data_IF_365448092166
#
_entry.id   IF_365448092166
#
_cell.length_a   1.000
_cell.length_b   1.000
_cell.length_c   1.000
_cell.angle_alpha   90.00
_cell.angle_beta   90.00
_cell.angle_gamma   90.00
#
_symmetry.space_group_name_H-M   'P 1'
#
loop_
_entity.id
_entity.type
_entity.pdbx_description
1 polymer ?
#
# COMPACT_ATOMS: atom_id res chain seq x y z
N UNK A 1 -34.11 -5.48 -20.57
CA UNK A 1 -32.35 -5.87 -19.99
C UNK A 1 -31.51 -4.97 -20.03
N UNK A 2 -30.17 -4.86 -19.14
CA UNK A 2 -29.55 -4.51 -18.59
C UNK A 2 -28.70 -3.79 -19.63
N UNK A 3 -28.49 -4.10 -20.91
CA UNK A 3 -27.37 -3.95 -22.27
C UNK A 3 -28.24 -2.11 -22.76
N UNK A 4 -29.90 -2.31 -22.53
CA UNK A 4 -30.04 -1.66 -23.94
C UNK A 4 -30.21 -0.18 -23.36
N UNK A 5 -29.93 0.27 -22.00
CA UNK A 5 -29.89 1.42 -21.27
C UNK A 5 -28.37 2.19 -20.93
N UNK A 6 -27.57 1.34 -21.89
CA UNK A 6 -25.97 2.05 -21.54
C UNK A 6 -25.53 3.21 -22.44
N UNK A 7 -25.19 4.23 -22.24
CA UNK A 7 -25.10 5.66 -22.44
C UNK A 7 -23.59 5.12 -23.91
N UNK A 8 -23.85 5.73 -24.90
CA UNK A 8 -22.88 5.48 -25.94
C UNK A 8 -21.89 6.31 -25.91
N UNK A 9 -21.54 7.46 -25.44
CA UNK A 9 -20.79 8.69 -25.16
C UNK A 9 -19.53 8.72 -24.32
N UNK A 10 -18.49 9.13 -24.47
CA UNK A 10 -17.18 9.09 -23.40
C UNK A 10 -17.89 9.80 -22.10
N UNK A 11 -18.52 11.11 -22.15
CA UNK A 11 -19.19 12.16 -21.46
C UNK A 11 -19.61 10.95 -20.68
N UNK A 12 -20.83 10.22 -21.17
CA UNK A 12 -21.61 9.81 -20.14
C UNK A 12 -20.79 8.67 -19.25
N UNK A 13 -19.95 7.91 -19.99
CA UNK A 13 -19.01 6.95 -19.20
C UNK A 13 -18.17 7.59 -18.01
N UNK A 14 -18.08 8.98 -17.96
CA UNK A 14 -17.14 9.99 -17.15
C UNK A 14 -18.41 10.16 -15.91
N UNK A 15 -19.85 10.59 -16.05
CA UNK A 15 -20.71 10.45 -15.64
C UNK A 15 -20.67 9.31 -14.50
N UNK A 16 -21.23 8.50 -15.40
CA UNK A 16 -21.75 7.08 -14.30
C UNK A 16 -20.16 6.79 -13.65
N UNK A 17 -19.00 6.75 -13.96
CA UNK A 17 -17.84 6.89 -12.97
C UNK A 17 -17.66 7.55 -11.99
N UNK A 18 -18.45 9.01 -12.06
CA UNK A 18 -18.55 9.72 -10.72
C UNK A 18 -19.54 9.25 -9.99
N UNK A 19 -20.92 8.99 -10.99
CA UNK A 19 -21.86 8.51 -10.08
C UNK A 19 -21.79 7.52 -9.35
N UNK A 20 -20.77 6.31 -9.61
CA UNK A 20 -20.43 5.27 -8.77
C UNK A 20 -19.78 5.47 -7.68
N UNK A 21 -18.92 6.65 -7.96
CA UNK A 21 -17.90 6.82 -6.68
C UNK A 21 -18.70 7.81 -5.89
N UNK A 22 -19.62 9.20 -6.03
CA UNK A 22 -20.61 9.63 -5.18
C UNK A 22 -21.41 8.98 -4.54
N UNK A 23 -22.01 7.39 -4.88
CA UNK A 23 -22.45 6.73 -4.18
C UNK A 23 -21.75 6.06 -3.14
N UNK A 24 -20.54 6.06 -2.92
CA UNK A 24 -19.61 5.01 -2.36
C UNK A 24 -18.82 6.61 -1.35
N UNK A 25 -19.24 7.59 -1.43
CA UNK A 25 -18.78 8.69 -0.78
C UNK A 25 -19.01 8.51 0.86
N UNK A 26 -19.89 8.32 1.58
CA UNK A 26 -20.32 8.32 2.63
C UNK A 26 -19.59 7.08 3.81
N UNK A 27 -19.27 6.15 2.67
CA UNK A 27 -18.18 4.60 3.47
C UNK A 27 -16.65 5.95 3.39
N UNK A 28 -16.34 6.11 1.88
CA UNK A 28 -14.63 6.98 2.67
C UNK A 28 -14.55 8.03 3.90
N UNK A 29 -15.52 9.08 4.16
CA UNK A 29 -16.30 9.79 5.07
C UNK A 29 -16.08 8.45 6.37
N UNK A 30 -16.95 7.20 6.48
CA UNK A 30 -16.53 6.55 7.45
C UNK A 30 -15.02 5.92 8.29
N UNK A 31 -14.62 5.58 6.56
CA UNK A 31 -13.08 4.97 7.07
C UNK A 31 -12.52 6.11 7.11
N UNK A 32 -12.18 7.47 6.86
CA UNK A 32 -12.00 8.63 7.64
C UNK A 32 -11.91 8.77 8.87
N UNK A 33 -13.30 8.48 9.30
CA UNK A 33 -13.39 8.62 10.90
C UNK A 33 -12.96 7.65 11.66
N UNK A 34 -12.99 6.74 10.74
CA UNK A 34 -12.68 5.15 11.95
C UNK A 34 -10.68 4.82 12.04
N UNK A 35 -10.16 6.01 10.48
CA UNK A 35 -8.98 5.99 10.57
C UNK A 35 -8.25 7.12 11.81
N UNK A 36 -9.02 8.20 11.62
CA UNK A 36 -8.83 9.04 12.97
C UNK A 36 -9.06 8.51 14.29
N UNK A 37 -9.85 7.71 14.52
CA UNK A 37 -9.48 7.16 16.05
C UNK A 37 -8.33 6.13 15.78
N UNK A 38 -8.20 4.93 14.92
CA UNK A 38 -6.91 4.16 14.74
C UNK A 38 -5.47 5.06 15.17
N UNK A 39 -5.83 5.82 14.06
CA UNK A 39 -4.31 7.18 14.56
C UNK A 39 -4.51 7.03 15.91
N UNK A 40 -5.29 7.69 16.39
CA UNK A 40 -5.26 8.24 17.88
C UNK A 40 -5.03 7.44 18.61
N UNK A 41 -5.23 6.31 18.41
CA UNK A 41 -5.36 5.21 19.44
C UNK A 41 -3.59 4.65 19.38
N UNK A 42 -3.11 4.77 18.26
CA UNK A 42 -1.32 4.62 17.93
C UNK A 42 -0.97 5.24 18.68
N UNK A 43 -1.10 6.08 19.32
CA UNK A 43 -0.86 6.97 20.56
C UNK A 43 -0.66 6.42 21.88
N UNK A 44 -1.60 5.56 21.77
CA UNK A 44 -1.54 4.78 23.56
C UNK A 44 0.01 3.86 23.61
N UNK A 45 0.73 3.53 22.77
CA UNK A 45 1.96 2.67 22.79
C UNK A 45 2.90 4.00 23.34
N UNK A 46 3.40 5.03 22.70
CA UNK A 46 4.24 6.08 22.90
C UNK A 46 3.83 6.56 24.45
N UNK A 47 2.55 6.83 25.26
CA UNK A 47 1.87 7.60 25.98
C UNK A 47 2.36 6.22 27.10
N UNK A 48 2.05 4.95 26.87
CA UNK A 48 2.13 3.93 27.76
C UNK A 48 3.57 4.01 28.22
N UNK A 49 4.68 4.25 27.30
CA UNK A 49 5.92 3.90 27.66
C UNK A 49 6.50 4.81 28.48
N UNK A 50 5.87 6.16 28.13
CA UNK A 50 6.32 7.35 28.47
C UNK A 50 5.97 7.22 30.11
N UNK A 51 4.91 6.73 30.51
CA UNK A 51 4.24 6.42 31.71
C UNK A 51 5.05 5.16 32.63
N UNK A 52 5.26 4.47 31.71
CA UNK A 52 5.78 3.16 32.57
C UNK A 52 7.54 3.87 32.85
N UNK A 53 8.65 4.18 31.88
CA UNK A 53 9.53 4.58 32.41
C UNK A 53 9.51 5.64 33.52
N UNK A 54 9.05 6.71 32.98
CA UNK A 54 9.06 8.17 33.70
C UNK A 54 8.77 7.54 35.12
N UNK A 55 7.00 7.40 35.42
CA UNK A 55 6.38 7.21 36.58
C UNK A 55 6.61 5.63 37.20
N UNK A 56 6.30 4.74 36.35
CA UNK A 56 6.02 3.27 37.01
C UNK A 56 7.33 3.13 37.46
N UNK A 57 8.50 2.97 37.29
CA UNK A 57 9.96 2.88 37.13
C UNK A 57 10.00 4.04 38.64
N UNK A 58 10.36 4.55 38.83
CA UNK A 58 10.45 5.97 39.04
C UNK A 58 9.96 5.32 40.84
N UNK A 59 8.67 4.87 40.72
CA UNK A 59 7.77 4.75 42.15
C UNK A 59 7.72 3.30 42.38
N UNK A 60 8.43 2.45 41.81
CA UNK A 60 8.22 1.38 41.67
C UNK A 60 6.42 0.52 42.44
N UNK A 61 5.72 1.11 41.46
CA UNK A 61 4.47 0.82 41.88
C UNK A 61 3.89 -0.20 40.88
N UNK A 62 3.56 -1.39 41.55
CA UNK A 62 3.08 -2.86 40.74
C UNK A 62 1.46 -2.38 40.48
N UNK A 63 1.18 -1.99 41.10
CA UNK A 63 -0.61 -1.48 40.89
C UNK A 63 -0.88 -0.40 40.17
N UNK A 64 0.09 0.66 39.73
CA UNK A 64 -0.18 1.32 38.34
C UNK A 64 0.67 0.94 37.18
N UNK A 65 1.19 -0.19 37.28
CA UNK A 65 1.71 -0.71 36.18
C UNK A 65 0.80 -1.97 35.76
N UNK A 66 -0.16 -2.53 36.83
CA UNK A 66 -1.32 -3.46 36.11
C UNK A 66 -2.40 -2.76 35.81
N UNK A 67 -2.76 -1.47 35.88
CA UNK A 67 -3.81 -0.85 35.74
C UNK A 67 -3.57 -0.28 34.34
N UNK A 68 -2.80 0.13 34.39
CA UNK A 68 -1.78 0.98 32.93
C UNK A 68 -2.27 -0.20 31.99
N UNK A 69 -1.29 -1.50 31.99
CA UNK A 69 -1.49 -2.83 30.95
C UNK A 69 -2.67 -3.09 30.66
N UNK A 70 -3.96 -2.91 32.30
CA UNK A 70 -4.96 -3.28 31.34
C UNK A 70 -5.69 -2.22 30.44
N UNK A 71 -5.66 -0.82 30.66
CA UNK A 71 -5.95 0.10 29.79
C UNK A 71 -5.34 0.31 28.48
N UNK A 72 -4.10 0.01 27.83
CA UNK A 72 -3.74 -0.35 26.95
C UNK A 72 -4.32 -1.50 26.01
N UNK A 73 -4.15 -2.35 27.03
CA UNK A 73 -5.15 -4.07 26.23
C UNK A 73 -6.31 -3.33 25.77
N UNK A 74 -7.03 -2.67 26.56
CA UNK A 74 -8.39 -2.46 26.28
C UNK A 74 -8.80 -1.27 25.15
N UNK A 75 -7.64 0.04 25.43
CA UNK A 75 -7.83 0.47 23.76
C UNK A 75 -6.96 -0.29 22.79
N UNK A 76 -5.97 -0.87 22.70
CA UNK A 76 -5.27 -1.52 21.50
C UNK A 76 -6.28 -2.69 20.81
N UNK A 77 -7.61 -3.48 21.75
CA UNK A 77 -8.15 -4.06 21.46
C UNK A 77 -9.52 -3.26 20.99
N UNK A 78 -9.95 -2.01 21.18
CA UNK A 78 -10.66 -1.25 20.16
C UNK A 78 -10.34 -1.06 18.96
N UNK A 79 -8.72 -0.33 19.31
CA UNK A 79 -7.84 -0.30 17.87
C UNK A 79 -7.96 -1.51 16.55
N UNK A 80 -8.09 -2.51 17.43
CA UNK A 80 -8.06 -3.86 16.18
C UNK A 80 -9.23 -3.69 15.86
N UNK A 81 -10.55 -3.57 16.39
CA UNK A 81 -12.11 -3.56 16.15
C UNK A 81 -11.81 -2.64 15.10
N UNK A 82 -11.43 -1.08 15.37
CA UNK A 82 -11.92 -0.03 14.23
C UNK A 82 -11.45 -0.41 13.44
N UNK A 83 -9.96 -1.06 13.36
CA UNK A 83 -9.27 -1.31 12.45
C UNK A 83 -9.28 -2.35 10.82
N UNK A 84 -10.12 -3.13 12.20
CA UNK A 84 -10.81 -4.67 10.92
C UNK A 84 -12.10 -4.15 10.75
N UNK A 85 -12.97 -2.99 11.02
CA UNK A 85 -14.40 -2.86 10.41
C UNK A 85 -13.99 -1.50 9.40
N UNK A 86 -12.74 -0.85 9.28
CA UNK A 86 -12.53 0.15 8.47
C UNK A 86 -12.19 -0.69 7.18
N UNK A 87 -11.38 -2.13 7.36
CA UNK A 87 -10.62 -3.15 5.76
C UNK A 87 -12.41 -3.65 5.54
N UNK A 88 -12.85 -4.09 6.49
CA UNK A 88 -14.23 -4.51 5.50
C UNK A 88 -15.23 -3.56 4.95
N UNK A 89 -15.36 -2.59 5.04
CA UNK A 89 -15.87 -1.89 5.06
C UNK A 89 -15.76 -1.25 3.53
N UNK A 90 -14.25 -1.23 3.16
CA UNK A 90 -13.11 -0.85 2.12
C UNK A 90 -13.46 -1.79 1.05
N UNK A 91 -13.60 -3.16 1.51
CA UNK A 91 -13.52 -4.49 0.88
C UNK A 91 -14.92 -4.40 -0.14
N UNK A 92 -16.14 -3.68 0.80
CA UNK A 92 -17.40 -3.99 0.39
C UNK A 92 -17.29 -2.80 -0.86
N UNK A 93 -17.02 -1.79 -0.58
CA UNK A 93 -17.12 -0.66 -1.12
C UNK A 93 -15.95 -0.95 -3.05
N UNK A 94 -15.41 -1.72 -2.50
CA UNK A 94 -14.36 -2.23 -3.66
C UNK A 94 -15.54 -3.20 -4.12
N UNK A 95 -15.89 -3.73 -3.95
CA UNK A 95 -17.01 -5.05 -4.60
C UNK A 95 -18.09 -4.73 -5.14
N UNK A 96 -18.73 -3.47 -4.65
CA UNK A 96 -19.86 -2.84 -5.22
C UNK A 96 -19.35 -2.13 -5.92
N UNK A 97 -18.67 -1.08 -6.10
CA UNK A 97 -17.56 -0.07 -7.07
C UNK A 97 -17.73 -1.21 -8.75
N UNK A 98 -16.80 -1.92 -8.36
CA UNK A 98 -16.38 -3.60 -9.44
C UNK A 98 -18.02 -3.67 -9.92
N UNK A 99 -19.13 -4.33 -8.97
CA UNK A 99 -20.25 -4.75 -9.91
C UNK A 99 -21.32 -3.59 -10.61
N UNK A 100 -21.08 -2.70 -9.97
CA UNK A 100 -21.55 -1.15 -10.03
C UNK A 100 -20.78 -1.13 -12.19
N UNK A 101 -19.76 -1.81 -12.03
CA UNK A 101 -18.78 -1.14 -13.64
C UNK A 101 -19.04 -2.05 -14.34
N UNK A 102 -18.99 -3.18 -13.89
CA UNK A 102 -18.99 -5.26 -14.77
C UNK A 102 -19.46 -4.86 -16.10
N UNK A 103 -20.96 -5.11 -15.81
CA UNK A 103 -21.80 -4.63 -17.15
C UNK A 103 -21.12 -3.48 -18.14
N UNK A 104 -20.85 -2.57 -17.66
CA UNK A 104 -20.24 -1.40 -18.31
C UNK A 104 -19.03 -1.87 -18.85
N UNK A 105 -18.21 -2.32 -18.56
CA UNK A 105 -16.66 -2.28 -18.28
C UNK A 105 -16.42 -3.70 -19.71
N UNK A 106 -17.83 -4.75 -19.45
CA UNK A 106 -17.80 -6.24 -20.35
C UNK A 106 -18.30 -5.13 -21.78
N UNK A 107 -19.42 -4.68 -21.51
CA UNK A 107 -19.97 -3.84 -22.79
C UNK A 107 -18.89 -3.30 -23.66
N UNK A 108 -18.35 -2.35 -23.08
CA UNK A 108 -17.01 -1.82 -23.53
C UNK A 108 -16.37 -2.52 -24.32
N UNK A 109 -15.86 -3.41 -23.62
CA UNK A 109 -14.74 -4.35 -24.09
C UNK A 109 -15.11 -5.05 -25.02
N UNK A 110 -16.47 -5.55 -25.33
CA UNK A 110 -17.04 -6.00 -26.54
C UNK A 110 -17.32 -5.59 -27.66
N UNK A 111 -17.93 -4.35 -27.66
CA UNK A 111 -17.42 -3.26 -28.53
C UNK A 111 -16.21 -2.80 -28.85
N UNK A 112 -14.98 -2.97 -28.07
CA UNK A 112 -14.66 -2.79 -29.10
C UNK A 112 -13.21 -3.68 -29.64
N UNK A 113 -13.27 -5.05 -29.27
CA UNK A 113 -13.39 -6.05 -29.57
C UNK A 113 -13.92 -6.80 -30.75
N UNK A 114 -15.04 -6.32 -30.96
CA UNK A 114 -15.84 -6.50 -32.15
C UNK A 114 -15.18 -5.36 -33.40
N UNK A 115 -14.56 -4.56 -33.52
CA UNK A 115 -14.61 -3.77 -33.77
C UNK A 115 -12.77 -3.59 -34.33
N UNK A 116 -11.86 -3.57 -32.98
CA UNK A 116 -10.12 -3.52 -33.11
C UNK A 116 -9.85 -4.73 -31.67
N UNK A 117 -9.83 -5.68 -32.42
CA UNK A 117 -9.48 -6.40 -31.14
C UNK A 117 -7.58 -5.88 -31.28
N UNK A 118 -7.54 -5.02 -30.12
CA UNK A 118 -6.25 -4.64 -28.97
C UNK A 118 -5.78 -5.31 -27.77
N UNK A 119 -5.03 -4.37 -27.31
CA UNK A 119 -4.58 -5.09 -25.73
C UNK A 119 -5.81 -4.39 -24.96
N UNK A 120 -6.49 -3.10 -25.17
CA UNK A 120 -7.50 -2.69 -23.91
C UNK A 120 -8.91 -3.50 -24.25
N UNK A 121 -8.69 -4.44 -25.44
CA UNK A 121 -10.04 -5.02 -25.55
C UNK A 121 -9.71 -6.41 -24.36
N UNK A 122 -8.57 -6.69 -24.33
CA UNK A 122 -7.74 -8.12 -23.83
C UNK A 122 -7.80 -7.59 -22.29
N UNK A 123 -7.43 -6.62 -21.88
CA UNK A 123 -7.11 -6.52 -20.59
C UNK A 123 -8.58 -5.44 -19.47
N UNK A 124 -9.54 -5.19 -20.09
CA UNK A 124 -10.25 -3.97 -19.61
C UNK A 124 -11.08 -4.58 -18.04
N UNK A 125 -11.24 -6.38 -18.60
CA UNK A 125 -11.78 -7.05 -17.44
C UNK A 125 -11.12 -6.46 -16.43
N UNK A 126 -9.65 -7.42 -16.88
CA UNK A 126 -8.45 -7.57 -15.86
C UNK A 126 -8.43 -6.00 -14.76
N UNK A 127 -8.39 -5.08 -15.72
CA UNK A 127 -8.07 -4.11 -15.08
C UNK A 127 -9.07 -3.57 -14.01
N UNK A 128 -10.36 -3.87 -13.86
CA UNK A 128 -11.06 -3.51 -13.23
C UNK A 128 -11.08 -4.62 -11.63
N UNK A 129 -10.65 -5.72 -12.38
CA UNK A 129 -10.34 -6.36 -11.19
C UNK A 129 -9.09 -5.51 -9.95
N UNK A 130 -8.22 -5.37 -11.11
CA UNK A 130 -6.77 -4.98 -10.44
C UNK A 130 -7.60 -3.87 -9.68
N UNK A 131 -8.22 -2.56 -10.28
CA UNK A 131 -8.50 -1.13 -9.50
C UNK A 131 -9.29 -1.94 -7.98
N UNK A 132 -10.40 -2.94 -7.86
CA UNK A 132 -10.69 -3.45 -7.25
C UNK A 132 -9.72 -4.16 -6.03
N UNK A 133 -8.92 -4.88 -6.13
CA UNK A 133 -7.81 -5.32 -5.00
C UNK A 133 -7.28 -3.93 -4.81
N UNK A 134 -6.80 -3.21 -5.78
CA UNK A 134 -6.30 -2.30 -5.07
C UNK A 134 -6.99 -1.15 -3.87
N UNK A 135 -8.16 -1.02 -4.40
CA UNK A 135 -9.14 -0.44 -3.59
C UNK A 135 -9.38 -1.23 -1.90
N UNK A 136 -9.30 -2.51 -1.96
CA UNK A 136 -9.28 -3.51 -1.44
C UNK A 136 -7.68 -3.45 -0.17
N UNK A 137 -6.56 -3.14 -0.92
CA UNK A 137 -5.47 -3.43 -0.44
C UNK A 137 -4.90 -2.42 1.09
N UNK A 138 -3.86 -2.65 1.27
CA UNK A 138 -3.58 -2.03 1.85
C UNK A 138 -3.08 -0.63 2.50
N UNK A 139 -2.47 -0.52 1.14
CA UNK A 139 -1.80 0.56 0.10
C UNK A 139 -2.90 2.05 0.47
N UNK A 140 -4.38 1.30 0.12
CA UNK A 140 -5.08 2.17 0.15
C UNK A 140 -5.69 2.79 1.51
N UNK A 141 -5.73 1.83 2.70
CA UNK A 141 -5.41 2.15 3.97
C UNK A 141 -4.42 3.05 4.09
N UNK A 142 -3.02 2.94 3.83
CA UNK A 142 -1.98 3.60 4.54
C UNK A 142 -2.12 5.00 3.73
N UNK A 143 -2.99 5.37 2.39
CA UNK A 143 -3.42 6.37 1.89
C UNK A 143 -3.94 7.44 3.15
N UNK A 144 -4.90 6.96 3.69
CA UNK A 144 -6.14 7.26 4.41
C UNK A 144 -5.01 7.55 5.96
N UNK A 145 -3.98 6.72 6.31
CA UNK A 145 -2.79 7.02 7.40
C UNK A 145 -1.87 8.11 7.16
N UNK A 146 -2.09 8.31 5.98
CA UNK A 146 -0.65 9.00 5.63
C UNK A 146 -0.95 11.07 6.11
N UNK A 147 -2.11 11.49 6.04
CA UNK A 147 -2.29 12.84 6.68
C UNK A 147 -1.88 12.58 7.89
N UNK A 148 -1.84 11.95 8.38
CA UNK A 148 -1.22 11.74 10.53
C UNK A 148 -0.10 11.99 10.70
N UNK A 149 0.45 11.48 9.67
CA UNK A 149 2.69 11.21 9.56
C UNK A 149 2.75 13.28 10.00
N UNK A 150 2.38 14.23 9.62
CA UNK A 150 2.62 15.24 9.84
C UNK A 150 2.24 15.45 12.17
N UNK A 151 0.97 15.01 12.07
CA UNK A 151 0.93 15.18 13.35
C UNK A 151 1.72 14.22 14.66
N UNK A 152 2.19 12.85 13.68
CA UNK A 152 3.23 11.99 14.83
C UNK A 152 4.42 12.62 14.54
N UNK A 153 5.08 13.31 14.07
CA UNK A 153 6.52 14.35 13.83
C UNK A 153 5.69 15.58 14.48
N UNK A 154 5.30 15.98 14.69
CA UNK A 154 4.73 17.21 15.42
C UNK A 154 4.72 16.87 16.74
N UNK A 155 4.32 15.14 17.17
CA UNK A 155 4.40 14.85 18.42
C UNK A 155 5.40 14.89 19.21
N UNK A 156 6.09 14.49 18.07
CA UNK A 156 7.59 14.26 18.46
C UNK A 156 8.34 15.75 18.81
N UNK A 157 8.40 16.92 18.13
CA UNK A 157 8.64 18.13 18.24
C UNK A 157 8.27 18.52 19.92
N UNK A 158 6.92 18.04 20.34
CA UNK A 158 6.92 18.52 22.09
C UNK A 158 7.57 17.70 22.35
N UNK A 159 8.36 17.06 22.48
CA UNK A 159 9.37 15.83 23.75
C UNK A 159 10.56 16.55 23.04
N UNK A 160 11.11 17.49 22.39
CA UNK A 160 12.61 18.31 21.95
C UNK A 160 12.39 18.52 20.68
N UNK A 161 13.11 19.81 20.10
CA UNK A 161 13.12 20.31 18.66
C UNK A 161 14.32 19.41 17.84
N UNK A 162 15.49 18.93 18.62
CA UNK A 162 16.13 17.84 17.76
C UNK A 162 15.87 17.08 17.72
N UNK A 163 14.99 16.19 18.42
CA UNK A 163 14.15 14.67 17.98
C UNK A 163 13.33 15.35 16.79
N UNK A 164 12.22 16.50 16.26
CA UNK A 164 11.94 16.55 15.78
C UNK A 164 12.31 16.98 14.34
N UNK A 165 13.52 17.44 14.53
CA UNK A 165 14.14 17.59 13.31
C UNK A 165 14.82 16.49 12.39
N UNK A 166 15.20 15.97 13.17
CA UNK A 166 16.25 14.16 12.82
C UNK A 166 15.09 13.53 12.17
N UNK A 167 13.63 13.06 12.73
CA UNK A 167 12.14 12.85 12.22
C UNK A 167 12.14 13.39 10.69
N UNK A 168 11.79 14.99 10.69
CA UNK A 168 11.03 15.33 9.67
C UNK A 168 12.27 15.28 8.71
N UNK A 169 14.00 15.32 9.03
CA UNK A 169 14.67 15.04 7.55
C UNK A 169 14.36 13.57 7.22
N UNK A 170 14.78 12.80 8.09
CA UNK A 170 14.45 11.09 8.23
C UNK A 170 13.44 10.99 7.10
N UNK A 171 12.09 11.45 7.67
CA UNK A 171 11.09 11.33 6.81
C UNK A 171 11.18 11.67 5.80
N UNK A 172 11.88 12.96 4.71
CA UNK A 172 11.85 13.81 3.84
C UNK A 172 12.52 13.19 2.67
N UNK A 173 14.27 12.31 3.35
CA UNK A 173 15.08 11.56 2.97
C UNK A 173 13.94 9.93 2.47
N UNK A 174 13.24 9.65 2.69
CA UNK A 174 12.54 8.12 2.60
C UNK A 174 11.33 8.53 2.08
N UNK A 175 10.65 9.85 1.93
CA UNK A 175 10.09 10.55 0.42
C UNK A 175 10.47 10.53 -0.36
N UNK A 176 11.66 11.08 -0.75
CA UNK A 176 12.74 11.49 -1.86
C UNK A 176 13.22 10.16 -2.60
N UNK A 177 14.27 8.99 -1.78
CA UNK A 177 13.54 7.46 -1.85
C UNK A 177 12.63 6.92 -2.49
N UNK A 178 11.57 6.94 -1.73
CA UNK A 178 10.29 6.35 -2.73
C UNK A 178 10.30 6.63 -4.01
N UNK A 179 9.69 8.20 -4.06
CA UNK A 179 10.03 9.07 -5.20
C UNK A 179 10.88 8.48 -6.15
N UNK A 180 11.77 8.22 -5.96
CA UNK A 180 13.31 7.71 -6.52
C UNK A 180 12.85 6.22 -7.14
N UNK A 181 12.39 5.74 -6.02
CA UNK A 181 12.29 4.35 -6.46
C UNK A 181 10.97 4.32 -7.81
N UNK A 182 10.16 4.88 -7.17
CA UNK A 182 8.78 4.95 -8.24
C UNK A 182 9.23 5.35 -9.59
N UNK A 183 10.04 6.63 -9.86
CA UNK A 183 10.56 6.92 -11.07
C UNK A 183 11.28 5.79 -11.49
N UNK A 184 12.10 5.62 -11.24
CA UNK A 184 13.08 4.35 -11.52
C UNK A 184 12.64 3.22 -12.11
N UNK A 185 11.30 2.35 -10.98
CA UNK A 185 11.00 1.19 -11.17
C UNK A 185 9.95 1.46 -12.43
N UNK A 186 8.84 2.71 -12.79
CA UNK A 186 7.79 2.52 -13.62
C UNK A 186 8.04 1.68 -15.03
N UNK A 187 9.31 2.33 -15.64
CA UNK A 187 9.30 2.06 -17.20
C UNK A 187 9.96 0.60 -17.59
N UNK A 188 10.67 0.01 -16.24
CA UNK A 188 11.06 -1.55 -16.11
C UNK A 188 9.95 -2.66 -16.20
N UNK A 189 9.23 -1.88 -15.28
CA UNK A 189 7.72 -2.50 -14.47
C UNK A 189 7.00 -2.60 -15.74
N UNK A 190 6.88 -1.92 -16.38
CA UNK A 190 5.73 -1.85 -17.25
C UNK A 190 6.28 -2.49 -18.75
N UNK A 191 7.75 -2.61 -18.80
CA UNK A 191 7.80 -3.43 -20.27
C UNK A 191 8.38 -4.71 -19.36
N UNK A 192 8.47 -5.21 -18.15
CA UNK A 192 8.21 -6.75 -18.24
C UNK A 192 6.68 -7.02 -18.12
N UNK A 193 5.64 -6.20 -17.24
CA UNK A 193 4.19 -6.49 -17.83
C UNK A 193 4.18 -6.82 -18.85
N UNK A 194 4.47 -5.98 -20.19
CA UNK A 194 4.35 -6.56 -21.42
C UNK A 194 5.02 -7.67 -21.90
N UNK A 195 5.83 -7.80 -21.64
CA UNK A 195 6.70 -9.28 -22.30
C UNK A 195 5.84 -10.00 -21.36
N UNK A 196 5.39 -9.98 -19.89
CA UNK A 196 4.44 -11.45 -19.44
C UNK A 196 3.27 -11.44 -20.61
N UNK A 197 2.66 -10.57 -20.59
CA UNK A 197 1.18 -10.63 -21.03
C UNK A 197 2.03 -11.00 -22.82
N UNK A 198 2.71 -10.65 -23.43
CA UNK A 198 3.44 -11.38 -24.94
C UNK A 198 3.58 -12.78 -24.65
N UNK A 199 3.82 -12.81 -23.87
CA UNK A 199 4.33 -14.90 -23.01
C UNK A 199 3.23 -15.50 -22.88
N UNK A 200 2.02 -14.85 -22.14
CA UNK A 200 0.56 -15.61 -21.71
C UNK A 200 0.53 -15.80 -23.25
N UNK A 201 -0.19 -14.60 -24.32
CA UNK A 201 -0.67 -14.99 -25.42
C UNK A 201 -0.21 -15.81 -26.29
N UNK A 202 1.15 -16.26 -26.73
CA UNK A 202 1.75 -17.22 -27.26
C UNK A 202 1.65 -18.53 -26.46
N UNK A 203 1.37 -18.03 -24.88
CA UNK A 203 0.60 -19.31 -24.98
C UNK A 203 -0.19 -20.61 -24.84
N UNK A 204 -1.30 -19.26 -25.12
CA UNK A 204 -2.31 -19.57 -25.03
C UNK A 204 -2.86 -20.02 -26.76
N UNK A 205 -2.16 -19.16 -28.02
CA UNK A 205 -2.41 -19.38 -28.78
C UNK A 205 -1.95 -21.14 -29.37
N UNK A 206 -0.31 -20.80 -28.75
CA UNK A 206 0.10 -22.38 -28.79
C UNK A 206 -0.98 -23.67 -28.52
N UNK A 207 -1.77 -23.08 -27.27
CA UNK A 207 -2.21 -24.09 -26.35
C UNK A 207 -3.69 -24.38 -27.49
N UNK A 208 -4.13 -23.12 -27.81
CA UNK A 208 -5.66 -23.66 -28.92
C UNK A 208 -5.37 -23.95 -29.64
N UNK A 209 -4.43 -24.60 -30.62
CA UNK A 209 -3.91 -24.89 -31.76
C UNK A 209 -2.97 -26.15 -31.73
N UNK A 210 -3.07 -26.63 -30.40
CA UNK A 210 -2.24 -28.07 -30.07
C UNK A 210 -2.76 -29.00 -30.97
N UNK A 211 -3.58 -29.26 -31.20
CA UNK A 211 -3.64 -30.68 -32.22
C UNK A 211 -3.04 -30.57 -33.43
N UNK A 212 -3.47 -28.83 -34.01
CA UNK A 212 -2.70 -28.43 -35.41
C UNK A 212 -0.96 -28.31 -35.05
N UNK A 213 -0.22 -28.49 -34.26
CA UNK A 213 0.82 -28.14 -33.68
C UNK A 213 1.25 -29.39 -33.79
N UNK A 214 0.56 -30.55 -33.34
CA UNK A 214 0.65 -32.09 -33.20
C UNK A 214 0.75 -32.67 -34.20
N UNK A 215 -0.17 -32.14 -35.36
CA UNK A 215 -0.54 -33.28 -36.14
C UNK A 215 0.54 -33.26 -37.48
N UNK A 216 1.10 -31.80 -37.42
CA UNK A 216 2.36 -31.24 -38.68
C UNK A 216 3.57 -30.96 -38.17
N UNK A 217 3.73 -31.74 -36.89
CA UNK A 217 5.27 -31.72 -35.93
C UNK A 217 5.83 -30.76 -35.68
N UNK A 218 4.96 -29.70 -35.67
CA UNK A 218 5.47 -27.90 -35.15
C UNK A 218 6.20 -27.84 -33.99
N UNK A 219 6.39 -29.16 -32.69
CA UNK A 219 6.06 -28.51 -31.43
C UNK A 219 7.40 -28.35 -31.11
N UNK A 220 8.18 -28.96 -31.82
CA UNK A 220 9.71 -27.86 -31.64
C UNK A 220 9.87 -26.78 -31.84
N UNK A 221 9.53 -26.44 -32.99
CA UNK A 221 9.00 -24.63 -33.32
C UNK A 221 8.36 -24.26 -32.54
N UNK A 222 7.03 -24.56 -31.76
CA UNK A 222 6.54 -23.76 -31.02
C UNK A 222 7.08 -23.94 -29.72
N UNK A 223 7.65 -24.81 -29.07
CA UNK A 223 8.59 -24.61 -27.75
C UNK A 223 9.49 -23.81 -28.24
N UNK A 224 10.56 -23.03 -28.93
CA UNK A 224 11.63 -22.24 -29.03
C UNK A 224 10.95 -20.93 -29.21
N UNK A 225 9.34 -20.97 -29.96
CA UNK A 225 9.09 -19.35 -30.25
C UNK A 225 8.62 -19.05 -28.11
N UNK A 226 7.76 -20.05 -27.74
CA UNK A 226 7.05 -19.76 -26.70
C UNK A 226 8.26 -19.57 -25.50
N UNK A 227 9.91 -20.60 -25.55
CA UNK A 227 10.77 -20.59 -24.68
C UNK A 227 11.17 -19.10 -25.08
N UNK A 228 11.58 -18.32 -25.88
CA UNK A 228 12.32 -17.04 -26.09
C UNK A 228 11.24 -16.26 -25.47
N UNK A 229 9.83 -16.13 -25.65
CA UNK A 229 9.21 -15.14 -25.25
C UNK A 229 9.24 -15.11 -23.84
N UNK A 230 9.26 -16.48 -23.39
CA UNK A 230 8.74 -16.74 -21.73
C UNK A 230 10.33 -16.11 -20.86
N UNK A 231 11.70 -16.63 -22.16
CA UNK A 231 12.96 -16.06 -21.65
C UNK A 231 13.06 -14.65 -21.14
N UNK A 232 12.20 -13.94 -22.24
CA UNK A 232 12.67 -12.28 -22.57
C UNK A 232 11.82 -11.85 -21.15
N UNK A 233 10.64 -12.66 -21.00
CA UNK A 233 10.02 -11.81 -19.57
C UNK A 233 9.95 -12.16 -18.34
N UNK A 234 10.70 -13.14 -18.10
CA UNK A 234 11.31 -13.87 -17.34
C UNK A 234 13.18 -13.06 -16.52
N UNK A 235 13.49 -12.03 -17.94
CA UNK A 235 14.55 -11.53 -17.42
C UNK A 235 14.23 -10.16 -17.18
N UNK A 236 13.41 -9.56 -17.84
CA UNK A 236 12.21 -8.36 -17.19
C UNK A 236 11.51 -8.55 -15.72
N UNK A 237 11.28 -9.42 -15.44
CA UNK A 237 10.64 -9.80 -14.14
C UNK A 237 11.96 -9.49 -13.29
N UNK A 238 13.12 -10.76 -13.16
CA UNK A 238 14.12 -10.66 -12.53
C UNK A 238 14.92 -9.12 -12.65
N UNK A 239 15.43 -8.32 -13.72
CA UNK A 239 15.45 -6.86 -13.74
C UNK A 239 14.88 -6.15 -12.62
N UNK A 240 13.80 -6.28 -12.86
CA UNK A 240 12.66 -5.26 -12.27
C UNK A 240 12.62 -5.67 -10.61
N UNK A 241 12.55 -6.67 -10.48
CA UNK A 241 13.03 -7.89 -9.04
C UNK A 241 13.94 -6.82 -8.33
N UNK A 242 14.88 -6.80 -9.05
CA UNK A 242 16.38 -6.21 -8.41
C UNK A 242 16.28 -4.85 -8.24
N UNK A 243 15.64 -4.23 -9.03
CA UNK A 243 15.58 -2.74 -8.74
C UNK A 243 14.72 -2.44 -7.89
N UNK A 244 13.60 -3.09 -7.34
CA UNK A 244 12.81 -2.95 -6.41
C UNK A 244 13.28 -3.76 -5.45
N UNK A 245 13.77 -4.56 -5.10
CA UNK A 245 14.11 -5.33 -4.25
C UNK A 245 15.59 -4.24 -3.56
N UNK A 246 16.03 -3.62 -4.26
CA UNK A 246 17.49 -2.67 -3.83
C UNK A 246 16.52 -1.46 -3.26
N UNK A 247 15.94 -1.01 -3.46
CA UNK A 247 15.10 0.24 -3.28
C UNK A 247 14.99 0.00 -1.63
N UNK A 248 13.93 -1.16 -1.68
CA UNK A 248 13.31 -1.38 -0.53
C UNK A 248 14.41 -1.90 0.75
N UNK A 249 15.55 -2.23 0.28
CA UNK A 249 16.38 -2.94 1.33
C UNK A 249 16.90 -1.79 1.69
N UNK A 250 17.26 -0.69 0.76
CA UNK A 250 18.15 0.88 1.16
C UNK A 250 16.69 1.44 2.05
N UNK A 251 15.51 1.26 2.07
CA UNK A 251 14.83 2.45 2.58
C UNK A 251 14.32 1.39 4.11
N UNK A 252 14.53 0.30 4.21
CA UNK A 252 14.07 -0.76 5.59
C UNK A 252 15.61 -0.10 6.01
N UNK A 253 16.63 -0.55 5.71
CA UNK A 253 17.72 -0.31 6.25
C UNK A 253 18.03 0.63 6.97
N UNK A 254 17.79 2.12 6.56
CA UNK A 254 17.86 3.62 6.79
C UNK A 254 17.07 4.14 7.69
N UNK A 255 15.72 2.89 7.25
CA UNK A 255 14.73 2.98 8.28
C UNK A 255 15.09 2.79 10.11
N UNK A 256 15.89 1.70 9.81
CA UNK A 256 16.63 1.26 10.88
C UNK A 256 17.37 2.16 11.75
N UNK A 257 18.29 2.69 10.55
CA UNK A 257 19.01 3.78 11.19
C UNK A 257 19.05 5.07 12.09
N UNK A 258 17.53 5.21 11.20
CA UNK A 258 16.88 6.29 11.78
C UNK A 258 16.53 5.98 12.94
N UNK A 259 15.93 5.06 13.27
CA UNK A 259 15.21 4.72 14.48
C UNK A 259 16.50 4.56 15.69
N UNK A 260 17.64 4.20 15.30
CA UNK A 260 19.04 3.60 15.82
C UNK A 260 19.26 5.69 16.33
N UNK A 261 19.34 6.43 15.43
CA UNK A 261 19.61 7.88 15.49
C UNK A 261 18.90 8.05 16.18
N UNK A 262 17.84 8.30 16.36
CA UNK A 262 16.91 8.75 17.32
C UNK A 262 16.84 8.34 18.76
N UNK A 263 17.03 7.01 18.87
CA UNK A 263 17.31 6.63 20.34
C UNK A 263 19.10 6.89 20.47
N UNK A 264 20.02 7.26 19.90
CA UNK A 264 20.89 7.77 20.44
C UNK A 264 20.99 9.04 20.56
N UNK A 265 20.51 9.83 19.78
CA UNK A 265 20.24 11.81 20.04
C UNK A 265 18.98 11.48 21.41
N UNK A 266 18.35 11.12 21.82
CA UNK A 266 17.82 10.96 22.52
C UNK A 266 18.43 10.45 23.86
N UNK A 267 19.33 9.70 23.65
CA UNK A 267 19.91 9.31 24.89
C UNK A 267 20.91 10.47 25.40
N UNK A 268 21.27 11.07 24.32
CA UNK A 268 22.30 12.06 24.82
C UNK A 268 21.96 13.53 24.82
N UNK A 269 20.78 13.64 24.65
CA UNK A 269 19.84 15.02 25.40
C UNK A 269 19.30 13.88 26.83
N UNK A 270 19.27 13.09 27.11
CA UNK A 270 18.81 12.86 28.10
C UNK A 270 19.98 12.82 29.48
N UNK A 271 21.45 12.31 29.05
CA UNK A 271 22.61 12.93 29.50
C UNK A 271 22.81 14.21 29.88
N UNK A 272 22.00 15.32 28.83
CA UNK A 272 22.13 16.37 29.35
C UNK A 272 20.66 16.98 30.57
N UNK A 273 20.35 16.52 30.71
CA UNK A 273 19.17 16.22 31.19
C UNK A 273 17.95 17.19 30.53
N UNK A 274 17.97 17.19 29.41
CA UNK A 274 16.71 17.86 28.04
C UNK A 274 15.83 17.25 28.02
N UNK A 275 15.69 15.99 28.37
CA UNK A 275 14.57 14.62 27.98
C UNK A 275 14.79 13.52 28.74
N UNK A 276 13.53 13.66 29.19
CA UNK A 276 12.89 11.88 29.93
C UNK A 276 13.71 11.15 29.49
N UNK A 277 14.04 9.83 29.72
CA UNK A 277 14.13 8.06 29.31
C UNK A 277 12.63 7.92 28.71
N UNK A 278 11.21 8.16 29.34
CA UNK A 278 10.48 7.73 28.79
C UNK A 278 10.04 8.23 27.64
N UNK A 279 10.61 9.93 27.37
CA UNK A 279 10.16 10.80 25.98
C UNK A 279 11.00 10.60 24.68
N UNK A 280 12.64 9.82 25.06
CA UNK A 280 13.16 8.86 24.44
C UNK A 280 12.54 7.92 23.87
N UNK A 281 12.07 7.23 23.98
CA UNK A 281 11.63 5.89 23.99
C UNK A 281 10.37 6.53 22.94
N UNK A 282 9.27 6.82 23.59
CA UNK A 282 8.01 7.47 23.07
C UNK A 282 8.16 7.78 21.69
N UNK A 283 9.66 9.16 21.69
CA UNK A 283 10.12 9.42 20.39
C UNK A 283 10.27 8.56 19.42
N UNK A 284 10.79 7.47 19.78
CA UNK A 284 11.46 5.93 18.72
C UNK A 284 10.00 5.77 18.41
N UNK A 285 9.24 5.33 18.86
CA UNK A 285 8.04 4.24 18.86
C UNK A 285 7.23 5.55 17.74
N UNK A 286 7.09 6.49 18.57
CA UNK A 286 6.11 7.69 17.07
C UNK A 286 6.74 8.14 15.70
N UNK A 287 8.10 7.75 16.13
CA UNK A 287 8.79 7.79 14.51
C UNK A 287 8.44 6.49 13.72
N UNK A 288 8.64 5.55 14.62
CA UNK A 288 8.04 4.48 13.65
C UNK A 288 6.80 4.22 12.88
N UNK A 289 5.82 5.13 13.99
CA UNK A 289 4.44 5.26 13.63
C UNK A 289 4.17 6.01 12.58
N UNK A 290 5.05 7.23 12.18
CA UNK A 290 5.34 8.69 11.30
C UNK A 290 5.42 7.67 10.07
N UNK A 291 6.19 6.99 9.69
CA UNK A 291 6.95 6.38 9.13
C UNK A 291 6.54 5.30 7.96
N UNK A 292 5.55 4.77 9.09
CA UNK A 292 4.74 3.12 8.85
C UNK A 292 3.97 3.12 7.44
N UNK A 293 2.99 4.36 6.93
CA UNK A 293 2.56 4.22 6.25
C UNK A 293 2.75 4.60 4.73
N UNK A 294 4.48 5.69 4.88
CA UNK A 294 5.27 5.46 3.55
C UNK A 294 5.93 3.75 3.08
N UNK A 295 6.41 2.85 4.27
CA UNK A 295 6.46 1.70 3.86
C UNK A 295 5.43 1.07 3.47
N UNK A 296 4.62 0.98 3.53
CA UNK A 296 3.05 0.17 3.06
C UNK A 296 2.63 0.87 1.77
N UNK A 297 3.15 1.96 1.24
CA UNK A 297 2.96 2.39 0.26
C UNK A 297 3.87 1.95 -1.04
N UNK A 298 5.46 1.69 -0.11
CA UNK A 298 6.61 1.08 -1.13
C UNK A 298 6.13 -0.53 -1.17
N UNK A 299 5.61 -0.81 0.00
CA UNK A 299 5.45 -2.94 -0.59
C UNK A 299 4.22 -3.13 -0.60
N UNK A 300 3.07 -1.92 -1.21
CA UNK A 300 2.07 -2.30 -1.34
C UNK A 300 2.07 -1.79 -2.93
N UNK A 301 3.12 -1.34 -3.40
CA UNK A 301 3.10 -1.52 -5.32
C UNK A 301 3.93 -2.60 -5.51
N UNK A 302 4.18 -3.87 -4.82
CA UNK A 302 4.40 -4.95 -5.31
C UNK A 302 3.59 -5.80 -5.71
N UNK A 303 2.28 -5.83 -4.69
CA UNK A 303 1.23 -6.70 -4.59
C UNK A 303 0.61 -6.24 -6.27
N UNK A 304 0.14 -5.45 -6.64
CA UNK A 304 -0.61 -4.77 -7.72
C UNK A 304 0.21 -4.99 -9.16
N UNK A 305 1.02 -5.73 -8.90
CA UNK A 305 1.71 -5.66 -10.74
C UNK A 305 1.98 -7.24 -10.26
#
# INVERSE_FOLDING_TARGET
SAFQMIPRSKEAGRDELIAARRQSRPYYWFVAIFSFFVNLLMLTGPLYMLQVYDRVLGSRSIATLIALSGLVVFLYGMMGILDYARGRVMARVAARFQAAMDVRVFDAVMRRAAVKPDELSATGLKDLESIQRLMSSPVLMAFFDMPWTPLFIAGIFVFHPWLGYLALTGGVILIFVTVLNQTFSRAPTLKSNHALLVAERNSDEIRNEAEMVQSLGMREDAFRRWNTARSDALRGQIGTTDIIGTFTVATKTFRLFLQSAMLGLGAYLVLQNQLTPGAMIAGSILMGRALAPIDQMINGCKVDM
#
